data_IF_867356058168
#
_entry.id   IF_867356058168
#
_cell.length_a   1.000
_cell.length_b   1.000
_cell.length_c   1.000
_cell.angle_alpha   90.00
_cell.angle_beta   90.00
_cell.angle_gamma   90.00
#
_symmetry.space_group_name_H-M   'P 1'
#
loop_
_entity.id
_entity.type
_entity.pdbx_description
1 polymer ?
#
# COMPACT_ATOMS: atom_id res chain seq x y z
N UNK A 1 -30.80 30.23 2.06
CA UNK A 1 -29.28 30.12 3.37
C UNK A 1 -29.82 28.13 3.57
N UNK A 2 -30.61 28.43 4.45
CA UNK A 2 -31.37 26.77 4.82
C UNK A 2 -31.20 25.89 4.11
N UNK A 3 -31.69 26.40 2.59
CA UNK A 3 -32.17 24.85 1.78
C UNK A 3 -30.92 25.17 0.78
N UNK A 4 -30.57 26.21 1.04
CA UNK A 4 -28.52 25.65 0.18
C UNK A 4 -27.67 24.61 0.93
N UNK A 5 -27.81 25.24 2.71
CA UNK A 5 -27.12 24.45 3.44
C UNK A 5 -27.78 22.91 4.01
N UNK A 6 -29.09 22.41 3.50
CA UNK A 6 -29.76 20.99 3.61
C UNK A 6 -29.20 20.66 1.83
N UNK A 7 -29.07 20.74 0.96
CA UNK A 7 -28.72 20.68 -0.03
C UNK A 7 -27.35 20.22 -0.61
N UNK A 8 -26.58 21.03 0.59
CA UNK A 8 -25.18 20.41 0.66
C UNK A 8 -24.82 19.46 1.47
N UNK A 9 -25.91 19.51 2.52
CA UNK A 9 -25.84 18.51 3.73
C UNK A 9 -25.97 16.88 3.51
N UNK A 10 -27.18 16.96 2.44
CA UNK A 10 -27.88 15.27 1.77
C UNK A 10 -26.56 15.11 0.61
N UNK A 11 -25.66 15.99 -0.18
CA UNK A 11 -24.94 15.36 -0.79
C UNK A 11 -23.79 15.08 -0.13
N UNK A 12 -23.51 15.63 0.44
CA UNK A 12 -21.83 15.28 1.28
C UNK A 12 -22.37 13.94 1.99
N UNK A 13 -23.69 13.08 2.34
CA UNK A 13 -24.04 12.74 3.47
C UNK A 13 -23.73 10.71 1.91
N UNK A 14 -24.63 11.21 0.68
CA UNK A 14 -24.59 10.49 -0.14
C UNK A 14 -22.92 10.32 -0.58
N UNK A 15 -22.40 11.43 -0.80
CA UNK A 15 -21.11 10.97 -0.85
C UNK A 15 -19.87 10.00 -0.03
N UNK A 16 -20.44 10.21 0.96
CA UNK A 16 -19.37 9.34 2.00
C UNK A 16 -19.86 7.88 2.09
N UNK A 17 -20.97 8.08 1.58
CA UNK A 17 -21.63 6.63 1.95
C UNK A 17 -21.61 5.88 0.62
N UNK A 18 -21.00 6.48 -0.43
CA UNK A 18 -20.59 6.10 -1.86
C UNK A 18 -18.76 5.28 -1.60
N UNK A 19 -18.24 6.75 -0.79
CA UNK A 19 -16.72 5.95 -0.79
C UNK A 19 -16.65 4.72 0.56
N UNK A 20 -17.25 4.99 1.17
CA UNK A 20 -17.89 3.83 2.17
C UNK A 20 -17.46 2.32 1.90
N UNK A 21 -18.78 2.58 0.66
CA UNK A 21 -18.99 1.04 -0.25
C UNK A 21 -17.82 0.89 -0.64
N UNK A 22 -17.20 1.99 -1.85
CA UNK A 22 -15.95 1.25 -2.39
C UNK A 22 -14.63 1.13 -1.64
N UNK A 23 -14.45 1.75 -0.50
CA UNK A 23 -13.95 0.51 0.57
C UNK A 23 -13.92 -0.39 0.52
N UNK A 24 -15.11 -0.64 1.38
CA UNK A 24 -15.48 -2.31 1.66
C UNK A 24 -15.48 -3.24 0.52
N UNK A 25 -15.87 -2.86 -0.72
CA UNK A 25 -15.85 -3.52 -1.93
C UNK A 25 -14.08 -3.89 -2.24
N UNK A 26 -13.19 -2.95 -2.28
CA UNK A 26 -11.68 -2.60 -2.55
C UNK A 26 -10.91 -3.78 -1.25
N UNK A 27 -11.01 -3.67 -0.35
CA UNK A 27 -10.14 -4.37 1.05
C UNK A 27 -11.09 -5.28 1.01
N UNK A 28 -12.42 -5.86 0.41
CA UNK A 28 -13.01 -7.21 0.51
C UNK A 28 -13.25 -8.02 -0.95
N UNK A 29 -12.25 -7.52 -2.01
CA UNK A 29 -12.25 -7.61 -3.12
C UNK A 29 -11.87 -9.33 -3.84
N UNK A 30 -11.47 -10.22 -2.87
CA UNK A 30 -11.34 -11.53 -2.34
C UNK A 30 -13.00 -12.18 -2.81
N UNK A 31 -13.95 -11.47 -1.91
CA UNK A 31 -15.43 -12.36 -1.94
C UNK A 31 -16.03 -11.89 -3.21
N UNK A 32 -15.21 -11.01 -4.09
CA UNK A 32 -15.68 -10.96 -5.23
C UNK A 32 -15.31 -10.46 -6.59
N UNK A 33 -14.49 -11.48 -7.75
CA UNK A 33 -13.64 -10.25 -8.54
C UNK A 33 -14.15 -9.14 -9.51
N UNK A 34 -15.27 -8.86 -9.49
CA UNK A 34 -15.64 -7.77 -10.16
C UNK A 34 -15.92 -6.25 -9.19
N UNK A 35 -15.67 -6.44 -7.48
CA UNK A 35 -15.42 -5.84 -7.01
C UNK A 35 -14.53 -4.34 -6.85
N UNK A 36 -13.20 -4.84 -7.38
CA UNK A 36 -12.47 -3.90 -8.00
C UNK A 36 -12.63 -3.04 -8.38
N UNK A 37 -13.39 -3.44 -9.50
CA UNK A 37 -13.87 -2.83 -11.04
C UNK A 37 -15.34 -1.76 -10.39
N UNK A 38 -16.15 -2.29 -9.51
CA UNK A 38 -17.31 -1.80 -9.10
C UNK A 38 -16.62 -0.22 -7.80
N UNK A 39 -15.49 -0.46 -7.20
CA UNK A 39 -15.28 0.41 -6.55
C UNK A 39 -14.62 1.09 -7.13
N UNK A 40 -13.39 0.96 -8.41
CA UNK A 40 -13.07 1.59 -9.02
C UNK A 40 -14.44 2.59 -10.01
N UNK A 41 -15.36 2.36 -10.58
CA UNK A 41 -16.72 2.80 -11.16
C UNK A 41 -17.33 4.10 -10.07
N UNK A 42 -17.65 3.81 -9.15
CA UNK A 42 -17.95 4.28 -7.57
C UNK A 42 -17.09 5.60 -7.28
N UNK A 43 -15.91 5.49 -7.03
CA UNK A 43 -15.26 6.28 -6.97
C UNK A 43 -14.96 7.11 -7.93
N UNK A 44 -14.53 7.30 -9.38
CA UNK A 44 -14.98 7.30 -10.75
C UNK A 44 -16.02 8.63 -10.63
N UNK A 45 -17.29 7.91 -10.06
CA UNK A 45 -18.79 8.97 -10.15
C UNK A 45 -18.56 10.22 -8.66
N UNK A 46 -18.29 9.57 -7.85
CA UNK A 46 -18.13 10.38 -6.70
C UNK A 46 -16.76 11.76 -6.34
N UNK A 47 -16.10 11.01 -7.23
CA UNK A 47 -14.92 12.09 -7.58
C UNK A 47 -15.20 13.06 -8.75
N UNK A 48 -16.42 12.96 -9.21
CA UNK A 48 -16.92 14.14 -10.17
C UNK A 48 -17.68 15.18 -9.42
N UNK A 49 -18.13 14.96 -8.30
CA UNK A 49 -19.10 15.76 -7.46
C UNK A 49 -18.09 16.39 -6.45
N UNK A 50 -16.89 15.46 -5.86
CA UNK A 50 -16.22 15.77 -4.59
C UNK A 50 -14.76 15.50 -4.88
N UNK A 51 -14.22 16.78 -6.05
CA UNK A 51 -12.56 16.50 -6.86
C UNK A 51 -11.36 16.30 -5.70
N UNK A 52 -11.74 17.11 -4.77
CA UNK A 52 -10.54 17.53 -3.17
C UNK A 52 -11.10 16.64 -2.25
N UNK A 53 -11.84 15.02 -2.20
CA UNK A 53 -12.54 14.38 -0.86
C UNK A 53 -11.08 13.62 -0.46
N UNK A 54 -10.49 13.94 0.00
CA UNK A 54 -9.19 13.42 0.88
C UNK A 54 -9.28 11.71 0.52
N UNK A 55 -10.44 11.36 1.17
CA UNK A 55 -10.27 9.78 1.27
C UNK A 55 -10.95 8.97 0.05
N UNK A 56 -11.95 9.96 -0.70
CA UNK A 56 -12.08 9.36 -2.24
C UNK A 56 -10.04 9.49 -2.97
N UNK A 57 -10.01 10.44 -2.91
CA UNK A 57 -8.09 10.07 -3.62
C UNK A 57 -7.38 9.32 -2.62
N UNK A 58 -7.28 9.45 -1.91
CA UNK A 58 -6.77 8.22 -1.34
C UNK A 58 -7.08 7.19 -1.50
N UNK A 59 -8.12 6.23 -1.69
CA UNK A 59 -8.78 5.01 -1.96
C UNK A 59 -8.50 4.86 -3.64
N UNK A 60 -8.92 6.32 -4.51
CA UNK A 60 -8.55 6.17 -5.66
C UNK A 60 -6.96 5.60 -6.19
N UNK A 61 -6.22 6.44 -5.78
CA UNK A 61 -4.96 6.02 -5.58
C UNK A 61 -4.78 5.00 -5.60
N UNK A 62 -4.87 4.10 -4.70
CA UNK A 62 -4.57 2.58 -4.55
C UNK A 62 -5.49 1.77 -5.22
N UNK A 63 -6.25 1.88 -5.86
CA UNK A 63 -7.20 1.42 -7.03
C UNK A 63 -6.79 1.32 -8.05
N UNK A 64 -5.78 2.33 -8.48
CA UNK A 64 -4.92 2.44 -9.79
C UNK A 64 -3.25 1.66 -9.53
N UNK A 65 -2.95 1.64 -7.96
CA UNK A 65 -1.65 0.75 -7.51
C UNK A 65 -2.25 -0.80 -8.06
N UNK A 66 -3.48 -1.48 -7.57
CA UNK A 66 -3.67 -2.84 -7.58
C UNK A 66 -4.21 -2.98 -9.33
N UNK A 67 -4.77 -1.82 -10.16
CA UNK A 67 -5.12 -2.35 -11.29
C UNK A 67 -3.70 -2.07 -12.00
N UNK A 68 -2.45 -1.21 -12.06
CA UNK A 68 -1.01 -1.40 -12.41
C UNK A 68 -0.82 -2.68 -11.70
N UNK A 69 -0.59 -3.27 -10.74
CA UNK A 69 0.00 -4.67 -10.09
C UNK A 69 -0.55 -5.74 -10.76
N UNK A 70 -2.05 -5.77 -11.10
CA UNK A 70 -2.83 -6.48 -12.32
C UNK A 70 -2.50 -6.45 -13.67
N UNK A 71 -1.73 -5.46 -13.85
CA UNK A 71 -1.68 -5.41 -15.60
C UNK A 71 -0.81 -6.22 -15.95
N UNK A 72 -0.87 -6.42 -17.44
CA UNK A 72 -0.27 -7.61 -17.95
C UNK A 72 0.99 -7.08 -18.68
N UNK A 73 1.16 -5.85 -19.34
CA UNK A 73 2.11 -5.01 -19.86
C UNK A 73 2.58 -4.05 -19.17
N UNK A 74 4.25 -3.87 -19.43
CA UNK A 74 5.04 -3.09 -18.51
C UNK A 74 4.45 -1.58 -19.04
N UNK A 75 3.58 -1.18 -20.35
CA UNK A 75 3.05 -0.02 -20.65
C UNK A 75 1.60 0.29 -20.12
N UNK A 76 1.20 -0.37 -19.64
CA UNK A 76 -0.28 -0.52 -18.83
C UNK A 76 -0.15 -0.14 -17.04
N UNK A 77 1.03 -0.96 -17.17
CA UNK A 77 1.68 -0.42 -15.45
C UNK A 77 1.94 0.47 -15.20
N UNK A 78 2.54 1.39 -16.17
CA UNK A 78 2.80 2.27 -15.80
C UNK A 78 2.03 3.38 -15.99
N UNK A 79 1.22 2.83 -17.08
CA UNK A 79 0.28 3.90 -17.00
C UNK A 79 -0.91 4.07 -15.89
N UNK A 80 -1.17 2.93 -15.22
CA UNK A 80 -2.26 2.86 -13.98
C UNK A 80 -1.15 3.39 -12.52
N UNK A 81 0.42 3.25 -12.54
CA UNK A 81 1.09 3.93 -11.65
C UNK A 81 1.00 5.31 -11.49
N UNK A 82 1.44 5.57 -13.19
CA UNK A 82 1.58 6.88 -13.37
C UNK A 82 -0.33 8.43 -12.94
N UNK A 83 -1.41 7.41 -13.10
CA UNK A 83 -2.34 7.72 -12.35
C UNK A 83 -2.55 7.78 -10.78
N UNK A 84 -2.04 6.46 -10.87
CA UNK A 84 -2.20 6.60 -8.80
C UNK A 84 -1.18 8.13 -8.53
N UNK A 85 0.03 8.14 -8.80
CA UNK A 85 0.92 9.21 -8.50
C UNK A 85 0.15 10.65 -8.75
N UNK A 86 -0.65 11.21 -9.67
CA UNK A 86 -1.46 12.32 -9.84
C UNK A 86 -2.44 12.36 -8.84
N UNK A 87 -3.02 11.38 -8.72
CA UNK A 87 -4.09 11.49 -8.02
C UNK A 87 -3.72 11.84 -5.90
N UNK A 88 -2.33 10.89 -5.81
CA UNK A 88 -1.58 11.63 -4.92
C UNK A 88 -0.71 12.58 -4.69
N UNK A 89 -0.53 13.46 -5.84
CA UNK A 89 -0.77 14.85 -6.08
C UNK A 89 -1.41 15.54 -6.04
N UNK A 90 -2.69 15.25 -6.48
CA UNK A 90 -3.79 16.02 -6.05
C UNK A 90 -4.32 16.41 -4.54
N UNK A 91 -4.05 14.80 -3.85
CA UNK A 91 -4.55 14.97 -2.57
C UNK A 91 -3.39 15.98 -1.78
N UNK A 92 -1.92 15.78 -2.08
CA UNK A 92 -0.86 16.88 -1.60
C UNK A 92 -1.85 17.87 -1.13
N UNK A 93 -1.84 18.18 -2.85
CA UNK A 93 -2.39 19.97 -3.11
C UNK A 93 -3.87 19.99 -2.41
N UNK A 94 -4.32 19.39 -1.97
CA UNK A 94 -5.53 19.73 -1.08
C UNK A 94 -5.07 19.48 0.24
N UNK A 95 -4.39 18.98 1.15
CA UNK A 95 -3.70 18.95 2.19
C UNK A 95 -2.32 18.28 1.94
N UNK A 96 -1.62 19.50 2.11
CA UNK A 96 -0.17 19.19 2.57
C UNK A 96 0.30 18.30 3.91
N UNK A 97 -0.25 18.00 4.75
CA UNK A 97 0.01 16.97 5.85
C UNK A 97 -0.96 16.15 5.89
N UNK A 98 -1.39 15.28 4.69
CA UNK A 98 -1.89 14.09 4.23
C UNK A 98 -1.04 13.19 4.05
N UNK A 99 -1.12 12.26 5.10
CA UNK A 99 0.29 11.31 5.05
C UNK A 99 -0.01 10.04 4.30
N UNK A 100 -1.41 10.07 4.33
CA UNK A 100 -2.04 9.19 2.93
C UNK A 100 -1.07 9.57 1.58
N UNK A 101 -1.40 10.96 1.51
CA UNK A 101 -0.90 11.76 0.18
C UNK A 101 0.85 11.40 0.20
N UNK A 102 1.39 11.70 0.61
CA UNK A 102 2.86 11.37 1.02
C UNK A 102 3.13 9.91 0.71
N UNK A 103 2.80 8.96 1.31
CA UNK A 103 2.57 7.62 1.28
C UNK A 103 2.58 7.56 -0.13
N UNK A 104 1.36 7.64 -0.73
CA UNK A 104 1.17 7.14 -1.79
C UNK A 104 1.12 7.54 -2.97
N UNK A 105 1.74 8.55 -2.99
CA UNK A 105 2.68 9.39 -3.96
C UNK A 105 4.08 8.27 -3.82
N UNK A 106 4.61 7.85 -2.95
CA UNK A 106 5.81 7.52 -2.54
C UNK A 106 5.22 6.20 -3.35
N UNK A 107 4.59 5.06 -3.06
CA UNK A 107 4.15 4.27 -2.95
C UNK A 107 3.87 3.84 -5.14
N UNK A 108 3.09 4.73 -5.95
CA UNK A 108 3.17 5.43 -7.01
C UNK A 108 4.57 4.88 -7.63
N UNK A 109 5.69 6.04 -7.02
CA UNK A 109 6.68 5.96 -7.73
C UNK A 109 7.78 4.98 -7.55
N UNK A 110 7.60 4.26 -6.63
CA UNK A 110 8.40 3.29 -6.45
C UNK A 110 7.64 2.20 -7.16
N UNK A 111 6.35 1.82 -7.07
CA UNK A 111 6.31 1.06 -8.46
C UNK A 111 6.38 1.37 -10.15
N UNK A 112 6.58 2.57 -10.45
CA UNK A 112 7.09 3.29 -11.47
C UNK A 112 8.95 2.16 -11.79
N UNK A 113 9.15 2.93 -10.31
CA UNK A 113 11.00 2.56 -10.38
C UNK A 113 10.91 0.95 -10.70
N UNK A 114 10.19 0.13 -10.18
CA UNK A 114 10.30 -1.01 -9.89
C UNK A 114 9.68 -1.98 -11.15
N UNK A 115 9.31 -0.91 -12.19
CA UNK A 115 8.58 -1.43 -13.55
C UNK A 115 9.53 -1.14 -14.71
N UNK A 116 10.21 0.30 -14.52
CA UNK A 116 11.71 0.19 -14.94
C UNK A 116 13.23 -0.37 -14.64
N UNK A 117 12.72 -1.51 -13.96
CA UNK A 117 13.82 -2.01 -13.11
C UNK A 117 14.63 -0.83 -12.22
N UNK A 118 14.77 -1.74 -10.98
CA UNK A 118 15.40 -1.13 -9.70
C UNK A 118 16.88 0.01 -10.22
N UNK A 119 17.89 -1.18 -11.17
CA UNK A 119 18.91 0.07 -10.88
C UNK A 119 18.94 0.97 -11.82
N UNK A 120 17.87 0.93 -12.71
CA UNK A 120 17.96 2.56 -13.86
C UNK A 120 17.08 3.38 -13.04
N UNK A 121 16.76 2.87 -11.39
CA UNK A 121 15.56 4.24 -10.91
C UNK A 121 16.49 4.40 -9.93
N UNK A 122 17.56 4.08 -9.24
CA UNK A 122 18.37 4.42 -8.51
C UNK A 122 18.30 5.87 -8.19
N UNK A 123 18.26 6.74 -9.18
CA UNK A 123 18.41 8.44 -9.02
C UNK A 123 16.92 8.70 -8.02
N UNK A 124 15.53 8.14 -8.42
CA UNK A 124 14.56 8.21 -7.76
C UNK A 124 14.59 8.04 -6.10
N UNK A 125 15.77 7.03 -5.56
CA UNK A 125 15.98 6.66 -3.98
C UNK A 125 15.53 8.19 -3.43
N UNK A 126 16.37 8.89 -3.31
CA UNK A 126 15.86 10.29 -2.13
C UNK A 126 14.68 10.58 -2.23
N UNK A 127 13.87 10.65 -3.51
CA UNK A 127 12.36 11.23 -3.61
C UNK A 127 11.51 10.49 -3.13
N UNK A 128 11.86 9.06 -2.91
CA UNK A 128 11.27 8.06 -2.04
C UNK A 128 10.94 7.79 -0.67
N UNK A 129 12.82 7.98 0.23
CA UNK A 129 13.03 8.05 1.08
C UNK A 129 12.31 9.81 1.64
N UNK A 130 12.27 10.98 0.85
CA UNK A 130 11.45 11.95 1.68
C UNK A 130 10.34 11.43 1.95
N UNK A 131 9.41 11.37 0.60
CA UNK A 131 8.20 10.84 0.51
C UNK A 131 7.58 10.28 2.25
N UNK A 132 8.14 8.91 2.06
CA UNK A 132 7.76 7.97 3.28
C UNK A 132 8.51 8.61 4.80
N UNK A 133 9.46 9.50 4.88
CA UNK A 133 9.66 10.00 5.95
C UNK A 133 8.92 11.20 6.32
N UNK A 134 8.29 12.00 5.42
CA UNK A 134 7.06 12.86 5.43
C UNK A 134 6.02 12.33 6.04
N UNK A 135 5.55 11.20 5.65
CA UNK A 135 4.43 10.62 5.83
C UNK A 135 4.41 9.82 7.34
N UNK A 136 5.81 9.99 7.49
CA UNK A 136 5.82 9.04 9.08
C UNK A 136 6.25 10.91 10.09
N UNK A 137 6.30 11.44 9.69
CA UNK A 137 6.56 12.72 10.60
C UNK A 137 4.98 13.31 10.66
N UNK A 138 4.57 13.31 9.73
CA UNK A 138 3.04 13.42 10.19
C UNK A 138 1.93 12.26 11.24
N UNK A 139 2.13 11.21 10.59
CA UNK A 139 1.73 10.05 11.34
C UNK A 139 2.77 8.87 11.54
N UNK A 140 3.66 9.09 12.74
CA UNK A 140 4.65 8.31 13.00
C UNK A 140 4.27 6.32 13.15
N UNK A 141 3.35 6.67 13.07
CA UNK A 141 2.50 4.60 13.28
C UNK A 141 2.20 4.45 11.72
N UNK A 142 2.05 5.24 10.59
CA UNK A 142 1.54 4.66 9.48
C UNK A 142 2.23 3.58 8.93
N UNK A 143 1.37 2.50 8.37
CA UNK A 143 1.78 1.29 8.92
C UNK A 143 2.45 1.20 7.38
N UNK A 144 1.95 1.24 6.07
CA UNK A 144 2.32 1.21 4.54
C UNK A 144 3.68 2.17 4.22
N UNK A 145 4.03 3.42 5.19
CA UNK A 145 4.96 4.11 4.65
C UNK A 145 6.17 3.27 5.60
N UNK A 146 6.12 2.36 7.14
CA UNK A 146 6.86 2.08 7.57
C UNK A 146 7.35 0.57 6.50
N UNK A 147 6.51 -0.09 6.35
CA UNK A 147 6.13 -1.10 5.24
C UNK A 147 7.17 -0.89 3.96
N UNK A 148 6.77 0.42 3.32
CA UNK A 148 7.21 0.60 2.03
C UNK A 148 9.35 0.93 2.51
N UNK A 149 9.48 2.43 3.49
CA UNK A 149 10.49 2.17 3.74
C UNK A 149 11.58 0.92 4.24
N UNK A 150 11.22 0.11 4.92
CA UNK A 150 11.12 -1.39 4.86
C UNK A 150 11.84 -2.46 3.66
N UNK A 151 10.86 -2.22 2.37
CA UNK A 151 10.80 -2.31 1.16
C UNK A 151 12.19 -2.24 0.41
N UNK A 152 12.22 -0.12 0.84
CA UNK A 152 13.04 0.14 0.13
C UNK A 152 14.62 0.01 0.76
N UNK A 153 14.78 -0.40 2.12
CA UNK A 153 16.18 -0.93 2.37
C UNK A 153 16.76 -2.40 2.16
N UNK A 154 15.20 -3.64 1.59
CA UNK A 154 15.45 -4.76 1.29
C UNK A 154 15.68 -4.41 0.03
N UNK A 155 14.94 -4.17 -0.81
CA UNK A 155 15.47 -4.40 -2.35
C UNK A 155 17.14 -4.00 -3.03
N UNK A 156 17.11 -2.29 -2.31
CA UNK A 156 18.23 -1.94 -3.05
C UNK A 156 19.31 -2.54 -2.86
N UNK A 157 20.61 -2.72 -3.26
CA UNK A 157 21.69 -3.12 -3.54
C UNK A 157 22.47 -2.38 -2.36
N UNK A 158 23.48 -3.35 -1.40
CA UNK A 158 24.15 -2.31 -0.58
C UNK A 158 25.05 -1.19 -0.77
N UNK A 159 25.55 -0.98 -1.71
CA UNK A 159 26.42 -0.17 -2.68
C UNK A 159 25.29 1.32 -2.67
N UNK A 160 24.40 1.17 -3.18
CA UNK A 160 22.90 2.17 -3.16
C UNK A 160 22.21 2.11 -1.90
N UNK A 161 22.64 1.94 -0.58
CA UNK A 161 22.16 2.40 0.37
C UNK A 161 20.61 0.93 0.87
N UNK A 162 21.01 -0.22 0.23
CA UNK A 162 20.24 -1.19 0.86
C UNK A 162 21.08 -1.55 2.43
N UNK A 163 20.25 -2.19 2.87
CA UNK A 163 20.66 -2.09 4.61
C UNK A 163 19.28 -3.36 5.46
N UNK A 164 19.22 -4.46 5.44
CA UNK A 164 18.62 -5.16 5.93
C UNK A 164 18.18 -5.23 7.39
N UNK A 165 19.28 -4.22 8.10
CA UNK A 165 19.32 -4.33 9.50
C UNK A 165 17.75 -2.95 9.41
N UNK A 166 18.66 -2.28 8.78
CA UNK A 166 17.06 -0.67 8.52
C UNK A 166 15.98 -1.61 8.51
N UNK A 167 15.83 -2.47 7.81
CA UNK A 167 14.75 -3.13 6.72
C UNK A 167 14.10 -3.91 7.76
N UNK A 168 14.61 -4.63 8.72
CA UNK A 168 14.32 -5.26 9.69
C UNK A 168 13.71 -4.79 11.03
N UNK A 169 14.11 -3.38 11.21
CA UNK A 169 13.87 -2.27 11.74
C UNK A 169 12.52 -1.54 11.92
N UNK A 170 12.63 -1.16 10.37
CA UNK A 170 11.36 -0.33 9.78
C UNK A 170 9.83 -1.74 9.84
N UNK A 171 10.24 -2.38 9.65
CA UNK A 171 8.75 -3.51 9.82
C UNK A 171 8.61 -4.41 10.71
N UNK A 172 9.81 -4.36 12.01
CA UNK A 172 9.08 -4.54 13.31
C UNK A 172 8.27 -3.43 13.69
N UNK A 173 8.83 -2.41 13.62
CA UNK A 173 7.68 -0.41 14.23
C UNK A 173 6.27 -0.91 13.31
N UNK A 174 6.53 -1.64 12.16
CA UNK A 174 4.95 -2.00 11.33
C UNK A 174 4.02 -2.36 11.86
N UNK A 175 4.97 -3.89 12.54
CA UNK A 175 4.39 -4.95 13.29
C UNK A 175 3.54 -4.42 14.70
N UNK A 176 4.67 -3.76 15.24
CA UNK A 176 4.12 -2.58 16.52
C UNK A 176 3.14 -1.98 16.34
N UNK A 177 2.79 -1.00 15.18
CA UNK A 177 2.09 -0.19 14.81
C UNK A 177 0.54 -1.38 14.47
N UNK A 178 0.19 -1.70 13.45
CA UNK A 178 -0.28 -2.68 12.98
C UNK A 178 0.05 -4.17 12.99
N UNK A 179 -0.29 -4.79 13.91
CA UNK A 179 -0.30 -5.96 14.26
C UNK A 179 -0.70 -7.18 13.79
N UNK A 180 -1.97 -6.83 13.02
CA UNK A 180 -2.79 -7.51 11.92
C UNK A 180 -2.71 -6.94 10.27
N UNK A 181 -1.73 -6.50 9.92
CA UNK A 181 -0.98 -6.19 8.90
C UNK A 181 0.18 -7.37 8.00
N UNK A 182 -0.32 -7.87 7.45
CA UNK A 182 0.00 -9.76 7.01
C UNK A 182 1.50 -9.02 6.62
N UNK A 183 1.07 -8.29 5.20
CA UNK A 183 2.39 -7.95 4.25
C UNK A 183 3.42 -7.83 5.06
N UNK A 184 3.48 -7.35 6.09
CA UNK A 184 4.55 -6.59 6.73
C UNK A 184 5.21 -7.69 7.09
N UNK A 185 4.55 -8.68 7.83
CA UNK A 185 5.64 -9.94 8.88
C UNK A 185 6.02 -10.63 7.26
N UNK A 186 5.44 -10.63 6.18
CA UNK A 186 5.40 -11.51 4.84
C UNK A 186 7.16 -10.98 4.51
N UNK A 187 7.34 -9.63 4.76
CA UNK A 187 8.09 -8.76 4.21
C UNK A 187 9.20 -9.39 5.18
N UNK A 188 8.81 -8.72 6.58
CA UNK A 188 9.87 -9.36 7.41
C UNK A 188 10.37 -11.03 7.15
N UNK A 189 9.43 -11.52 7.29
CA UNK A 189 9.92 -13.16 7.15
C UNK A 189 11.04 -13.01 5.78
N UNK A 190 11.07 -12.50 4.31
CA UNK A 190 11.76 -12.74 3.59
C UNK A 190 13.56 -11.71 4.20
N UNK A 191 13.33 -10.80 5.03
CA UNK A 191 14.30 -9.89 5.22
C UNK A 191 15.53 -11.48 6.15
N UNK A 192 14.80 -12.35 6.80
CA UNK A 192 14.96 -13.04 7.53
C UNK A 192 15.59 -14.51 7.10
N UNK A 193 14.84 -14.51 5.72
CA UNK A 193 15.09 -15.33 4.65
C UNK A 193 16.73 -15.16 4.02
N UNK A 194 16.70 -14.05 3.72
CA UNK A 194 17.95 -13.38 3.39
C UNK A 194 19.34 -13.42 4.12
N UNK A 195 19.17 -13.44 5.19
CA UNK A 195 20.20 -13.32 7.03
C UNK A 195 19.96 -15.19 7.27
N UNK A 196 19.26 -15.47 6.52
CA UNK A 196 19.56 -17.26 7.12
C UNK A 196 18.74 -17.33 8.01
N UNK A 197 17.99 -16.64 8.97
CA UNK A 197 17.33 -17.11 9.94
C UNK A 197 15.99 -17.73 10.03
N UNK A 198 16.05 -18.92 9.97
CA UNK A 198 14.83 -19.66 9.58
C UNK A 198 14.12 -20.07 10.40
N UNK A 199 14.62 -19.72 12.13
CA UNK A 199 13.35 -19.95 13.14
C UNK A 199 12.36 -18.62 12.82
N UNK A 200 13.34 -17.39 12.95
CA UNK A 200 12.54 -16.31 12.92
C UNK A 200 11.54 -16.36 11.50
N UNK A 201 12.04 -16.48 10.38
CA UNK A 201 11.45 -17.18 9.11
C UNK A 201 10.00 -17.39 9.84
N UNK A 202 9.71 -18.87 10.30
CA UNK A 202 8.76 -19.10 10.59
C UNK A 202 8.20 -18.75 11.15
N UNK A 203 8.42 -17.90 12.54
CA UNK A 203 7.37 -17.60 13.26
C UNK A 203 6.97 -16.50 12.93
N UNK A 204 7.53 -15.72 11.76
CA UNK A 204 6.90 -14.62 11.56
C UNK A 204 5.65 -15.14 10.35
N UNK A 205 5.79 -16.12 9.44
CA UNK A 205 4.76 -16.87 8.89
C UNK A 205 3.67 -17.85 9.11
N UNK A 206 4.40 -18.11 10.61
CA UNK A 206 2.73 -19.11 11.10
C UNK A 206 2.22 -17.66 12.08
N UNK A 207 2.73 -16.45 12.71
CA UNK A 207 1.87 -15.44 12.84
C UNK A 207 0.84 -15.00 11.86
N UNK A 208 1.56 -14.58 10.50
CA UNK A 208 0.64 -14.33 9.43
C UNK A 208 -0.65 -15.04 9.34
N UNK A 209 -0.14 -16.39 8.95
CA UNK A 209 -1.13 -17.33 8.60
C UNK A 209 -2.19 -17.62 9.92
N UNK A 210 -2.01 -16.92 11.33
CA UNK A 210 -2.63 -17.41 12.06
C UNK A 210 -3.36 -15.88 12.08
N UNK A 211 -3.30 -14.43 10.94
CA UNK A 211 -3.99 -13.79 11.51
C UNK A 211 -5.69 -14.09 11.11
N UNK A 212 -6.25 -13.37 11.73
CA UNK A 212 -8.10 -13.60 12.02
C UNK A 212 -8.80 -12.25 11.23
N UNK A 213 -8.10 -11.73 11.65
CA UNK A 213 -8.95 -9.89 11.07
C UNK A 213 -7.84 -9.23 10.49
N UNK A 214 -7.54 -9.56 9.34
CA UNK A 214 -6.49 -8.80 8.76
C UNK A 214 -6.68 -7.50 8.42
N UNK A 215 -5.64 -6.40 8.70
CA UNK A 215 -5.52 -4.88 8.13
C UNK A 215 -6.39 -4.90 6.59
N UNK A 216 -5.79 -5.48 5.84
CA UNK A 216 -6.28 -5.56 4.20
C UNK A 216 -6.59 -7.04 3.79
N UNK A 217 -7.96 -7.28 3.96
CA UNK A 217 -8.50 -9.09 4.14
C UNK A 217 -8.17 -9.47 2.54
N UNK A 218 -8.23 -8.76 1.40
CA UNK A 218 -8.15 -8.96 0.51
C UNK A 218 -6.48 -9.38 -0.06
N UNK A 219 -6.14 -7.80 0.21
CA UNK A 219 -4.46 -8.45 -0.15
C UNK A 219 -3.74 -10.17 0.68
N UNK A 220 -4.42 -10.13 2.03
CA UNK A 220 -4.31 -11.11 2.89
C UNK A 220 -4.63 -12.52 1.98
N UNK A 221 -5.42 -12.69 1.96
CA UNK A 221 -6.52 -13.35 1.08
C UNK A 221 -5.57 -13.93 -0.18
N UNK A 222 -5.45 -13.22 -0.98
CA UNK A 222 -4.90 -13.41 -2.54
C UNK A 222 -3.91 -13.44 -2.72
N UNK A 223 -2.69 -12.82 -1.76
CA UNK A 223 -1.41 -12.52 -2.07
C UNK A 223 -0.84 -13.40 -0.81
N UNK A 224 -0.52 -12.57 0.11
CA UNK A 224 0.38 -12.52 1.15
C UNK A 224 0.21 -14.06 1.97
N UNK A 225 -1.15 -15.00 2.64
CA UNK A 225 -1.43 -16.30 2.64
C UNK A 225 -0.70 -17.08 1.89
N UNK A 226 -0.91 -17.32 0.67
CA UNK A 226 -0.47 -17.54 -0.47
C UNK A 226 0.92 -17.81 -0.34
N UNK A 227 1.45 -16.71 -0.66
CA UNK A 227 3.30 -16.52 -0.71
C UNK A 227 3.62 -16.94 0.90
N UNK A 228 2.92 -16.62 2.02
CA UNK A 228 3.18 -17.21 2.87
C UNK A 228 3.76 -19.21 3.30
N UNK A 229 2.42 -19.51 2.54
CA UNK A 229 2.74 -20.71 2.62
C UNK A 229 4.00 -21.22 1.60
N UNK A 230 3.41 -20.41 0.56
CA UNK A 230 4.95 -21.46 -0.78
C UNK A 230 6.27 -20.88 0.29
N UNK A 231 6.77 -19.79 0.71
CA UNK A 231 8.01 -19.42 1.25
C UNK A 231 8.08 -20.87 2.55
N UNK A 232 7.59 -20.95 3.32
CA UNK A 232 7.21 -22.19 4.10
C UNK A 232 7.66 -23.42 3.85
N UNK A 233 7.36 -24.07 2.42
CA UNK A 233 7.78 -25.37 1.94
C UNK A 233 9.22 -25.04 1.06
N UNK A 234 9.62 -23.72 0.50
CA UNK A 234 10.97 -23.42 -0.08
C UNK A 234 11.80 -23.43 1.28
N UNK A 235 11.77 -22.68 2.61
CA UNK A 235 12.22 -22.98 3.76
C UNK A 235 12.42 -24.67 4.14
N UNK A 236 12.14 -25.28 3.52
CA UNK A 236 11.75 -27.00 4.53
C UNK A 236 12.47 -27.65 5.52
N UNK A 237 12.94 -28.03 5.93
CA UNK A 237 13.37 -28.43 7.26
C UNK A 237 14.85 -27.56 7.61
N UNK A 238 15.06 -26.51 7.22
CA UNK A 238 16.55 -25.60 7.42
C UNK A 238 15.77 -25.03 8.40
N UNK A 239 16.74 -24.72 9.82
CA UNK A 239 16.59 -24.70 11.63
C UNK A 239 17.85 -23.08 10.92
#
# INVERSE_FOLDING_TARGET
MKRLLLLAAIVTLAGAATTDRAEYMFFNRHLNRTWLDSAYNMLAKAHAAEPKDEHLLYLWSRIHIQKGDDAATKGDKLSYFGRAKAIAETLIAANDKSDEGHCWWGVAQGRIGQTRGVLNSLFMVPGLKKAFSRALEINPKHPTALDALGVLYYELPGFAGGDLYKSEQYYKRGIESAPNYCLIRLDLAKVYVKQKRWLATRTQLNALLATADPLYPADAELDDKPEARELLKQIGNKE
#
